data_IF_800340490900
#
_entry.id   IF_800340490900
#
_cell.length_a   1.000
_cell.length_b   1.000
_cell.length_c   1.000
_cell.angle_alpha   90.00
_cell.angle_beta   90.00
_cell.angle_gamma   90.00
#
_symmetry.space_group_name_H-M   'P 1'
#
loop_
_entity.id
_entity.type
_entity.pdbx_description
1 polymer ?
#
# COMPACT_ATOMS: atom_id res chain seq x y z
N UNK A 1 -6.00 -12.74 -2.29
CA UNK A 1 -7.04 -11.79 -2.71
C UNK A 1 -5.81 -10.52 -4.02
N UNK A 2 -6.72 -10.39 -4.80
CA UNK A 2 -6.90 -9.22 -5.94
C UNK A 2 -7.24 -7.82 -5.06
N UNK A 3 -6.49 -7.02 -4.80
CA UNK A 3 -6.57 -6.15 -4.19
C UNK A 3 -6.76 -4.80 -5.48
N UNK A 4 -7.97 -3.87 -4.88
CA UNK A 4 -8.20 -3.29 -5.88
C UNK A 4 -7.00 -1.89 -5.83
N UNK A 5 -6.58 -1.18 -6.34
CA UNK A 5 -5.38 -0.13 -6.38
C UNK A 5 -6.31 1.75 -6.32
N UNK A 6 -7.51 1.13 -6.80
CA UNK A 6 -8.58 2.41 -6.45
C UNK A 6 -9.45 2.84 -5.22
N UNK A 7 -9.33 1.66 -4.29
CA UNK A 7 -10.11 1.39 -3.25
C UNK A 7 -9.64 2.49 -2.36
N UNK A 8 -10.15 2.91 -1.14
CA UNK A 8 -10.00 4.26 -0.04
C UNK A 8 -9.47 3.24 0.90
N UNK A 9 -8.58 3.68 1.11
CA UNK A 9 -7.48 3.15 2.05
C UNK A 9 -6.97 4.48 3.04
N UNK A 10 -6.98 3.98 4.43
CA UNK A 10 -6.70 5.45 5.90
C UNK A 10 -4.71 4.46 5.35
N UNK A 11 -3.74 5.06 5.25
CA UNK A 11 -2.73 4.83 5.79
C UNK A 11 -2.39 5.57 7.27
N UNK A 12 -2.20 5.17 8.00
CA UNK A 12 -1.81 5.29 9.92
C UNK A 12 -0.47 6.88 9.22
N UNK A 13 -0.76 7.64 9.97
CA UNK A 13 -0.45 9.29 10.24
C UNK A 13 -0.35 10.12 8.89
N UNK A 14 -1.41 9.46 7.62
CA UNK A 14 -1.06 10.47 6.31
C UNK A 14 -2.35 10.82 6.10
N UNK A 15 -3.60 9.52 6.56
CA UNK A 15 -4.85 9.76 6.16
C UNK A 15 -5.68 9.19 4.54
N UNK A 16 -6.64 9.46 4.57
CA UNK A 16 -7.77 8.70 3.64
C UNK A 16 -7.12 8.75 2.21
N UNK A 17 -6.77 8.27 1.14
CA UNK A 17 -6.09 7.86 0.01
C UNK A 17 -6.40 7.02 -0.96
N UNK A 18 -6.26 6.76 -1.72
CA UNK A 18 -6.08 5.45 -2.68
C UNK A 18 -5.31 4.76 -2.34
N UNK A 19 -5.63 3.07 -2.65
CA UNK A 19 -4.64 2.35 -2.22
C UNK A 19 -2.91 2.30 -3.29
N UNK A 20 -3.22 2.64 -4.10
CA UNK A 20 -2.31 2.85 -5.02
C UNK A 20 -1.52 3.85 -4.38
N UNK A 21 -1.69 5.22 -4.20
CA UNK A 21 -1.11 6.66 -3.57
C UNK A 21 -0.87 5.83 -1.77
N UNK A 22 -1.25 5.23 -1.58
CA UNK A 22 -1.11 4.90 0.19
C UNK A 22 0.62 3.88 -0.01
N UNK A 23 0.42 2.93 -1.06
CA UNK A 23 1.66 2.08 -1.20
C UNK A 23 2.64 2.95 -1.72
N UNK A 24 2.82 4.12 -2.74
CA UNK A 24 3.75 4.86 -3.32
C UNK A 24 4.14 5.59 -1.90
N UNK A 25 3.63 6.18 -1.17
CA UNK A 25 3.55 6.96 0.15
C UNK A 25 4.40 6.25 1.01
N UNK A 26 3.56 4.95 1.61
CA UNK A 26 4.39 4.03 2.69
C UNK A 26 6.16 3.70 1.94
N UNK A 27 6.16 4.07 0.58
CA UNK A 27 7.20 3.46 -0.03
C UNK A 27 8.42 4.30 0.37
N UNK A 28 8.12 5.52 -0.10
CA UNK A 28 8.45 7.29 0.40
C UNK A 28 8.88 7.68 2.05
N UNK A 29 8.80 7.03 2.63
CA UNK A 29 8.77 6.97 3.65
C UNK A 29 10.31 6.68 4.65
N UNK A 30 10.32 7.50 5.89
CA UNK A 30 11.94 6.81 6.34
C UNK A 30 11.80 6.03 7.40
N UNK A 31 12.71 5.18 7.02
CA UNK A 31 13.08 3.58 7.33
C UNK A 31 12.61 3.24 8.98
N UNK A 32 12.57 4.38 9.89
CA UNK A 32 11.65 4.54 11.23
C UNK A 32 10.09 4.59 11.29
N UNK A 33 9.65 5.56 10.23
CA UNK A 33 8.51 5.74 9.82
C UNK A 33 7.58 4.78 8.92
N UNK A 34 8.73 4.47 8.28
CA UNK A 34 7.48 2.92 7.17
C UNK A 34 7.68 1.65 8.23
N UNK A 35 8.14 1.60 9.09
CA UNK A 35 8.00 0.26 10.33
C UNK A 35 6.78 0.44 10.84
N UNK A 36 6.19 1.91 10.79
CA UNK A 36 4.38 2.23 11.54
C UNK A 36 3.82 1.93 10.70
N UNK A 37 4.10 2.47 9.09
CA UNK A 37 3.74 2.24 8.51
C UNK A 37 2.16 1.23 7.93
N UNK A 38 0.84 1.81 7.83
CA UNK A 38 -0.03 0.71 8.27
C UNK A 38 -1.22 1.02 7.17
N UNK A 39 -1.60 0.53 6.10
CA UNK A 39 -2.81 0.42 5.97
C UNK A 39 -3.99 0.05 6.46
N UNK A 40 -4.79 0.82 6.37
CA UNK A 40 -6.39 0.43 7.31
C UNK A 40 -7.65 0.57 5.99
N UNK A 41 -8.02 -0.65 5.20
CA UNK A 41 -9.06 -0.68 4.17
C UNK A 41 -10.25 -0.41 5.28
N UNK A 42 -11.19 0.41 4.22
CA UNK A 42 -12.24 0.68 5.18
C UNK A 42 -13.73 -0.23 3.88
N UNK A 43 -13.49 -1.33 4.96
CA UNK A 43 -14.88 -2.65 5.11
C UNK A 43 -13.90 -3.98 5.16
N UNK A 44 -12.98 -4.30 5.41
CA UNK A 44 -12.33 -5.89 5.76
C UNK A 44 -11.39 -5.74 6.82
N UNK A 45 -11.33 -6.19 7.90
CA UNK A 45 -10.31 -6.21 8.89
C UNK A 45 -8.80 -6.59 8.43
N UNK A 46 -8.45 -6.25 7.06
CA UNK A 46 -7.15 -6.29 7.05
C UNK A 46 -6.65 -5.37 6.71
N UNK A 47 -5.71 -5.14 7.67
CA UNK A 47 -4.46 -4.08 8.15
C UNK A 47 -3.21 -4.51 7.27
N UNK A 48 -3.22 -4.13 6.64
CA UNK A 48 -1.88 -4.19 5.38
C UNK A 48 -0.22 -3.91 6.03
N UNK A 49 0.40 -4.42 6.97
CA UNK A 49 1.40 -4.25 7.19
C UNK A 49 2.44 -3.68 6.03
N UNK A 50 4.10 -2.76 6.55
CA UNK A 50 4.99 -2.59 5.96
C UNK A 50 5.34 -3.84 4.77
N UNK A 51 5.61 -5.06 5.28
CA UNK A 51 6.32 -5.80 4.36
C UNK A 51 5.33 -6.51 3.16
N UNK A 52 3.73 -6.58 3.59
CA UNK A 52 2.89 -6.78 2.58
C UNK A 52 2.44 -5.67 1.62
N UNK A 53 2.24 -4.26 2.24
CA UNK A 53 2.85 -3.44 1.53
C UNK A 53 3.63 -3.31 0.11
N UNK A 54 5.12 -3.36 0.46
CA UNK A 54 6.65 -3.79 0.00
C UNK A 54 6.17 -4.95 -1.30
N UNK A 55 5.81 -6.26 -0.55
CA UNK A 55 5.18 -7.27 -1.74
C UNK A 55 4.09 -6.58 -2.71
N UNK A 56 2.81 -6.12 -2.15
CA UNK A 56 2.41 -6.02 -3.06
C UNK A 56 2.67 -4.47 -4.06
N UNK A 57 3.58 -3.66 -3.85
CA UNK A 57 4.67 -2.55 -4.42
C UNK A 57 5.78 -3.75 -5.74
N UNK A 58 5.85 -4.56 -5.28
CA UNK A 58 6.86 -5.76 -6.11
C UNK A 58 5.68 -6.06 -7.36
N UNK A 59 5.04 -6.77 -6.78
CA UNK A 59 4.31 -7.27 -7.84
C UNK A 59 3.19 -6.48 -8.80
N UNK A 60 3.30 -5.21 -7.97
CA UNK A 60 2.74 -3.91 -9.38
C UNK A 60 3.70 -3.84 -10.03
N UNK A 61 5.06 -3.57 -9.70
CA UNK A 61 5.77 -3.48 -10.34
C UNK A 61 6.04 -4.32 -11.83
N UNK A 62 6.23 -5.86 -10.92
CA UNK A 62 6.28 -6.52 -12.05
C UNK A 62 4.71 -6.47 -13.48
N UNK A 63 3.85 -6.44 -12.84
CA UNK A 63 2.72 -6.31 -13.83
C UNK A 63 2.44 -5.19 -14.33
N UNK A 64 3.78 -3.94 -14.52
CA UNK A 64 3.76 -2.77 -15.11
C UNK A 64 5.06 -3.33 -15.97
N UNK A 65 5.89 -4.49 -16.28
CA UNK A 65 6.67 -4.48 -16.95
C UNK A 65 6.69 -6.09 -17.88
N UNK A 66 5.08 -6.67 -17.36
CA UNK A 66 4.54 -7.55 -18.71
C UNK A 66 4.04 -7.43 -19.90
N UNK A 67 4.23 -5.74 -20.16
CA UNK A 67 3.88 -5.47 -21.40
C UNK A 67 4.96 -4.89 -22.69
N UNK A 68 5.23 -6.23 -22.51
CA UNK A 68 6.16 -6.02 -23.95
C UNK A 68 5.54 -7.31 -24.84
#
# INVERSE_FOLDING_TARGET
MALDPEEFVTLTDHGTMKLRSAILRAMTLLPKERRRATILRQGEPAILNFEEIKDLAARWAERLVSTD
#
